data_IF_954547694596
#
_entry.id   IF_954547694596
#
_cell.length_a   1.000
_cell.length_b   1.000
_cell.length_c   1.000
_cell.angle_alpha   90.00
_cell.angle_beta   90.00
_cell.angle_gamma   90.00
#
_symmetry.space_group_name_H-M   'P 1'
#
loop_
_entity.id
_entity.type
_entity.pdbx_description
1 polymer ?
#
# COMPACT_ATOMS: atom_id res chain seq x y z
N UNK A 1 2.80 22.26 5.44
CA UNK A 1 2.47 20.72 5.14
C UNK A 1 3.52 20.59 4.06
N UNK A 2 4.10 18.98 4.33
CA UNK A 2 4.63 18.41 3.37
C UNK A 2 4.81 18.86 1.92
N UNK A 3 2.69 17.89 1.59
CA UNK A 3 2.17 18.25 0.27
C UNK A 3 2.61 19.35 -0.49
N UNK A 4 3.26 20.29 0.12
CA UNK A 4 3.19 21.33 -0.66
C UNK A 4 4.89 21.39 -1.26
N UNK A 5 5.11 20.26 -1.06
CA UNK A 5 6.72 19.86 -1.88
C UNK A 5 7.25 18.45 -2.16
N UNK A 6 6.48 17.65 -1.83
CA UNK A 6 6.60 16.05 -2.38
C UNK A 6 5.05 15.22 -2.44
N UNK A 7 5.22 14.24 -3.47
CA UNK A 7 4.25 13.83 -3.87
C UNK A 7 4.55 12.23 -2.99
N UNK A 8 3.13 11.61 -2.29
CA UNK A 8 3.19 10.42 -1.53
C UNK A 8 3.79 9.04 -2.72
N UNK A 9 4.27 8.15 -1.75
CA UNK A 9 4.17 6.89 -2.74
C UNK A 9 3.22 6.10 -3.52
N UNK A 10 3.23 5.88 -4.49
CA UNK A 10 1.83 5.02 -4.67
C UNK A 10 1.52 3.54 -4.64
N UNK A 11 2.70 2.89 -3.54
CA UNK A 11 2.61 1.61 -3.74
C UNK A 11 4.01 1.50 -2.46
N UNK A 12 3.67 0.05 -1.79
CA UNK A 12 4.51 -0.17 -0.93
C UNK A 12 5.55 -1.14 -1.60
N UNK A 13 6.77 -0.91 -1.53
CA UNK A 13 7.71 -2.04 -2.02
C UNK A 13 7.91 -3.00 -1.12
N UNK A 14 8.56 -4.15 -1.81
CA UNK A 14 8.62 -5.20 -1.09
C UNK A 14 9.75 -5.14 -0.46
N UNK A 15 9.96 -6.12 0.67
CA UNK A 15 11.42 -6.34 1.64
C UNK A 15 12.59 -5.80 0.33
N UNK A 16 13.60 -6.01 0.55
CA UNK A 16 14.93 -5.94 -0.77
C UNK A 16 15.58 -6.88 0.01
N UNK A 17 16.11 -7.89 -0.50
CA UNK A 17 17.29 -9.49 -0.13
C UNK A 17 18.59 -8.47 -0.21
N UNK A 18 19.16 -8.79 0.91
CA UNK A 18 20.80 -7.90 0.95
C UNK A 18 21.74 -8.46 1.78
N UNK A 19 22.85 -9.10 2.05
CA UNK A 19 23.92 -9.40 2.65
C UNK A 19 23.48 -9.33 4.47
N UNK A 20 23.22 -8.49 4.73
CA UNK A 20 22.57 -8.11 6.26
C UNK A 20 21.40 -8.72 6.06
N UNK A 21 19.98 -9.35 5.41
CA UNK A 21 18.98 -9.72 5.95
C UNK A 21 17.50 -9.00 4.81
N UNK A 22 16.91 -9.13 4.79
CA UNK A 22 15.42 -8.69 4.15
C UNK A 22 15.23 -7.35 4.28
N UNK A 23 15.64 -6.15 3.67
CA UNK A 23 15.37 -4.92 4.17
C UNK A 23 13.97 -4.22 3.93
N UNK A 24 13.36 -4.34 4.44
CA UNK A 24 12.45 -3.26 4.39
C UNK A 24 12.34 -1.70 4.37
N UNK A 25 11.52 -1.10 3.45
CA UNK A 25 11.92 0.30 3.56
C UNK A 25 10.78 1.53 4.02
N UNK A 26 11.39 2.68 4.25
CA UNK A 26 10.51 3.54 4.87
C UNK A 26 11.03 4.68 5.19
N UNK A 27 10.21 6.11 5.81
CA UNK A 27 11.14 7.30 5.50
C UNK A 27 9.80 7.87 6.76
N UNK A 28 11.24 8.39 7.64
CA UNK A 28 10.49 9.64 8.70
C UNK A 28 9.10 9.28 9.23
N UNK A 29 8.00 10.17 8.96
CA UNK A 29 6.45 10.11 9.08
C UNK A 29 6.27 9.05 8.72
N UNK A 30 6.51 7.87 8.53
CA UNK A 30 5.79 6.71 8.17
C UNK A 30 5.79 5.55 9.55
N UNK A 31 7.21 5.87 9.71
CA UNK A 31 7.32 5.50 11.54
C UNK A 31 5.63 5.39 12.41
N UNK A 32 5.20 6.75 12.25
CA UNK A 32 4.02 6.45 12.81
C UNK A 32 2.87 5.66 12.52
N UNK A 33 2.97 5.15 11.59
CA UNK A 33 1.76 4.13 11.01
C UNK A 33 2.17 2.73 11.23
N UNK A 34 1.72 1.90 12.14
CA UNK A 34 2.50 0.55 12.20
C UNK A 34 1.85 -0.43 11.01
N UNK A 35 0.75 -0.12 10.38
CA UNK A 35 0.60 -0.88 9.30
C UNK A 35 1.50 -1.06 7.90
N UNK A 36 2.55 -0.18 7.76
CA UNK A 36 3.63 0.02 7.08
C UNK A 36 4.68 -1.50 7.13
N UNK A 37 4.78 -0.81 8.71
CA UNK A 37 5.75 -2.08 9.33
C UNK A 37 5.61 -3.09 9.33
N UNK A 38 4.32 -3.39 9.77
CA UNK A 38 3.31 -5.25 10.19
C UNK A 38 3.27 -5.35 8.49
N UNK A 39 3.45 -4.55 7.23
CA UNK A 39 2.95 -5.17 6.01
C UNK A 39 4.71 -5.95 5.53
N UNK A 40 5.38 -4.66 5.37
CA UNK A 40 6.86 -5.25 5.76
C UNK A 40 7.46 -6.38 5.91
N UNK A 41 6.75 -6.65 7.45
CA UNK A 41 7.49 -8.04 8.43
C UNK A 41 6.82 -9.09 7.47
N UNK A 42 5.48 -8.98 7.17
CA UNK A 42 4.39 -10.08 7.05
C UNK A 42 5.07 -10.69 5.15
N UNK A 43 5.73 -9.51 4.25
CA UNK A 43 6.38 -9.58 3.35
C UNK A 43 7.68 -10.42 3.29
N UNK A 44 8.24 -10.24 4.74
CA UNK A 44 9.29 -11.15 5.11
C UNK A 44 10.56 -10.19 5.19
N UNK A 45 10.19 -9.24 5.62
CA UNK A 45 11.48 -8.20 6.28
C UNK A 45 12.15 -8.73 7.91
N UNK A 46 13.33 -8.67 7.79
CA UNK A 46 14.65 -9.23 8.92
C UNK A 46 14.74 -7.38 9.54
N UNK A 47 14.60 -6.67 8.58
CA UNK A 47 14.95 -5.08 8.60
C UNK A 47 14.25 -3.90 8.53
N UNK A 48 14.09 -2.73 9.54
CA UNK A 48 12.86 -2.06 9.26
C UNK A 48 14.20 -0.96 9.04
N UNK A 49 14.07 0.19 7.99
CA UNK A 49 14.78 1.38 7.84
C UNK A 49 13.81 2.51 8.07
N UNK A 50 14.30 3.95 9.11
CA UNK A 50 13.50 4.56 8.91
C UNK A 50 14.50 6.03 8.87
N UNK A 51 15.16 6.01 7.54
CA UNK A 51 15.72 7.53 7.32
C UNK A 51 15.36 8.97 7.89
N UNK A 52 15.60 9.70 8.68
CA UNK A 52 14.68 11.00 8.91
C UNK A 52 15.30 12.58 9.14
N UNK A 53 14.05 13.04 9.21
CA UNK A 53 15.26 14.48 9.51
C UNK A 53 14.25 14.98 10.72
N UNK A 54 14.02 14.36 11.71
CA UNK A 54 12.43 14.38 12.79
C UNK A 54 13.23 15.75 13.93
N UNK A 55 11.74 16.66 14.12
CA UNK A 55 11.98 17.85 14.62
C UNK A 55 12.59 18.05 15.86
N UNK A 56 13.00 18.42 16.51
CA UNK A 56 13.60 18.81 17.78
C UNK A 56 12.90 18.56 18.81
N UNK A 57 11.39 19.03 18.92
CA UNK A 57 10.58 18.81 19.99
C UNK A 57 9.69 17.58 19.41
N UNK A 58 9.42 16.82 18.71
CA UNK A 58 8.99 15.91 18.42
C UNK A 58 9.62 14.62 18.74
N UNK A 59 11.15 14.74 18.37
CA UNK A 59 12.01 13.69 19.11
C UNK A 59 12.40 13.37 19.86
N UNK A 60 12.37 14.24 20.43
CA UNK A 60 12.57 14.19 22.22
C UNK A 60 11.17 13.55 22.87
N UNK A 61 10.53 13.58 22.74
CA UNK A 61 9.23 12.80 23.14
C UNK A 61 8.68 11.45 22.44
N UNK A 62 9.04 11.31 21.23
CA UNK A 62 8.58 10.12 20.20
C UNK A 62 9.48 9.47 19.55
N UNK A 63 11.22 10.32 19.58
CA UNK A 63 12.15 8.98 18.51
C UNK A 63 12.31 7.69 19.02
N UNK A 64 12.47 7.65 20.11
CA UNK A 64 13.20 6.51 20.82
C UNK A 64 11.99 5.69 20.36
N UNK A 65 11.39 5.99 21.18
CA UNK A 65 9.52 5.25 21.68
C UNK A 65 9.18 4.46 20.46
N UNK A 66 8.82 5.47 19.20
CA UNK A 66 8.53 4.80 18.28
C UNK A 66 9.35 3.80 17.62
N UNK A 67 10.52 3.91 17.38
CA UNK A 67 10.97 3.08 17.02
C UNK A 67 11.68 1.83 17.33
N UNK A 68 11.59 1.72 18.81
CA UNK A 68 11.39 0.51 19.78
C UNK A 68 10.36 -0.08 19.83
N UNK A 69 9.27 0.53 19.51
CA UNK A 69 7.65 -0.04 19.32
C UNK A 69 7.77 -0.56 18.03
N UNK A 70 8.31 0.02 16.90
CA UNK A 70 8.22 -1.03 15.19
C UNK A 70 9.38 -1.95 15.35
N UNK A 71 10.50 -2.42 16.01
CA UNK A 71 10.96 -3.65 16.71
C UNK A 71 10.48 -4.34 17.15
N UNK A 72 10.01 -4.38 18.42
CA UNK A 72 9.21 -5.26 19.52
C UNK A 72 8.15 -5.99 18.55
N UNK A 73 7.41 -5.24 18.16
CA UNK A 73 5.75 -5.78 17.61
C UNK A 73 5.90 -6.68 16.32
N UNK A 74 7.12 -6.01 15.36
CA UNK A 74 7.23 -6.82 14.24
C UNK A 74 8.59 -7.82 14.51
N UNK A 75 8.91 -7.95 15.57
CA UNK A 75 10.39 -8.72 15.66
C UNK A 75 11.21 -8.38 14.42
N UNK A 76 11.65 -7.67 14.83
CA UNK A 76 12.82 -7.07 13.27
C UNK A 76 13.36 -6.07 14.14
N UNK A 77 15.07 -5.79 13.62
CA UNK A 77 16.19 -5.14 13.48
C UNK A 77 15.33 -3.67 13.14
N UNK A 78 15.32 -2.48 13.76
CA UNK A 78 14.98 -1.15 13.31
C UNK A 78 16.78 -0.35 12.80
N UNK A 79 16.90 0.21 12.35
CA UNK A 79 17.73 0.94 11.67
C UNK A 79 17.42 2.36 11.18
N UNK A 80 17.42 3.40 11.95
CA UNK A 80 17.27 4.90 11.72
C UNK A 80 18.41 5.50 12.16
N UNK A 81 18.60 6.33 10.38
CA UNK A 81 19.53 6.71 10.21
C UNK A 81 18.64 8.53 10.64
N UNK A 82 19.55 9.81 10.94
CA UNK A 82 19.33 11.16 11.24
C UNK A 82 20.11 12.00 11.47
N UNK A 83 19.30 12.91 10.69
CA UNK A 83 19.90 14.47 10.66
C UNK A 83 19.97 15.00 12.24
N UNK A 84 20.58 15.91 12.45
CA UNK A 84 21.35 16.27 13.30
C UNK A 84 21.31 17.46 13.53
N UNK A 85 20.94 18.33 14.31
CA UNK A 85 21.54 20.05 14.79
C UNK A 85 20.59 20.86 13.95
N UNK A 86 20.84 21.89 13.84
CA UNK A 86 20.49 23.48 13.38
C UNK A 86 21.11 22.94 11.72
N UNK A 87 19.60 23.55 10.88
CA UNK A 87 19.89 23.40 9.32
C UNK A 87 20.16 24.57 8.93
N UNK A 88 18.94 25.41 9.27
CA UNK A 88 18.38 26.76 9.31
C UNK A 88 18.18 27.26 10.51
N UNK A 89 18.00 28.97 10.53
CA UNK A 89 17.25 29.68 11.57
C UNK A 89 16.01 29.51 11.88
N UNK A 90 15.05 28.51 11.44
CA UNK A 90 13.71 27.90 11.62
C UNK A 90 13.80 26.13 11.77
N UNK A 91 14.68 25.42 11.51
CA UNK A 91 14.43 23.92 11.39
C UNK A 91 16.19 23.75 11.97
N UNK A 92 15.57 22.49 13.00
CA UNK A 92 16.75 21.88 13.94
C UNK A 92 16.14 20.59 13.99
N UNK A 93 16.76 19.28 13.82
CA UNK A 93 16.26 18.49 13.90
C UNK A 93 17.55 17.40 14.92
N UNK A 94 16.61 16.48 15.77
CA UNK A 94 16.62 15.81 16.52
C UNK A 94 17.95 15.17 16.68
N UNK A 95 18.37 14.25 15.52
CA UNK A 95 19.72 13.30 15.29
C UNK A 95 18.96 11.70 16.80
N UNK A 96 20.17 11.62 17.27
CA UNK A 96 20.42 9.84 17.94
C UNK A 96 19.43 9.12 17.22
N UNK A 97 20.41 9.63 15.76
CA UNK A 97 20.50 7.76 14.89
C UNK A 97 20.76 6.45 15.62
N UNK A 98 20.21 5.99 15.58
CA UNK A 98 20.49 4.66 16.28
C UNK A 98 20.31 3.14 15.34
N UNK A 99 20.60 1.95 16.01
CA UNK A 99 19.96 0.40 15.32
C UNK A 99 19.60 -0.39 17.02
N UNK A 100 18.11 -0.80 16.92
CA UNK A 100 17.27 -1.61 18.08
C UNK A 100 17.25 -3.03 17.51
N UNK A 101 17.76 -3.96 18.69
CA UNK A 101 17.50 -5.14 18.39
C UNK A 101 15.84 -5.51 18.31
N UNK A 102 15.78 -6.53 17.79
CA UNK A 102 14.52 -7.47 17.66
C UNK A 102 13.45 -7.04 19.09
N UNK A 103 14.19 -7.66 19.88
CA UNK A 103 13.75 -7.40 21.64
C UNK A 103 13.45 -5.55 21.98
N UNK A 104 13.52 -5.01 20.87
CA UNK A 104 13.41 -3.40 21.70
C UNK A 104 14.72 -3.09 22.33
N UNK A 105 15.94 -3.24 22.40
CA UNK A 105 17.13 -2.75 22.77
C UNK A 105 18.03 -2.20 22.05
N UNK A 106 18.26 -0.64 22.12
CA UNK A 106 19.49 0.10 21.31
C UNK A 106 20.78 -0.64 21.48
N UNK A 107 21.22 -1.07 20.74
CA UNK A 107 22.52 -1.48 20.69
C UNK A 107 23.30 -0.44 19.71
N UNK A 108 23.38 0.09 19.41
CA UNK A 108 24.12 1.48 18.93
C UNK A 108 22.94 2.56 18.79
N UNK A 109 24.08 3.90 19.15
CA UNK A 109 23.47 4.92 18.78
C UNK A 109 24.49 6.28 18.57
N UNK A 110 24.22 7.01 17.97
CA UNK A 110 24.82 8.11 17.36
C UNK A 110 24.94 9.19 19.11
N UNK A 111 26.38 10.12 19.26
CA UNK A 111 26.49 11.14 20.04
C UNK A 111 25.14 12.33 19.44
N UNK A 112 25.50 13.08 20.44
CA UNK A 112 25.21 14.04 19.53
C UNK A 112 25.95 14.79 18.23
N UNK A 113 25.93 15.81 17.44
CA UNK A 113 26.76 16.39 16.43
C UNK A 113 26.85 15.07 15.34
N UNK A 114 27.38 15.38 14.51
CA UNK A 114 27.99 14.93 13.20
C UNK A 114 28.67 13.69 13.41
N UNK A 115 28.20 12.30 13.28
CA UNK A 115 28.70 11.10 13.64
C UNK A 115 28.66 9.56 13.08
N UNK A 116 29.09 8.59 12.97
CA UNK A 116 28.65 7.57 12.55
C UNK A 116 28.62 6.48 13.85
N UNK A 117 27.52 5.25 13.62
CA UNK A 117 28.14 4.27 14.82
C UNK A 117 28.09 3.18 13.90
N UNK A 118 28.47 2.14 14.65
CA UNK A 118 28.50 0.30 14.25
C UNK A 118 28.00 -0.21 14.91
N UNK A 119 27.28 -1.70 14.36
CA UNK A 119 26.43 -2.44 14.88
C UNK A 119 26.33 -3.54 14.04
N UNK A 120 26.42 -4.88 14.73
CA UNK A 120 26.46 -6.44 14.20
C UNK A 120 25.21 -6.49 13.73
N UNK A 121 24.31 -7.37 13.12
CA UNK A 121 23.20 -7.95 12.98
C UNK A 121 23.26 -9.42 13.06
N UNK A 122 22.20 -9.93 13.97
CA UNK A 122 22.51 -11.58 14.00
C UNK A 122 21.06 -11.64 13.88
N UNK A 123 20.68 -12.45 12.25
CA UNK A 123 19.79 -13.24 11.85
C UNK A 123 19.34 -14.25 12.85
N UNK A 124 20.44 -15.64 13.81
CA UNK A 124 20.03 -15.98 14.07
C UNK A 124 19.02 -15.94 15.69
N UNK A 125 19.40 -15.05 16.35
CA UNK A 125 18.67 -14.35 17.35
C UNK A 125 17.39 -13.76 16.56
N UNK A 126 17.32 -12.94 15.89
CA UNK A 126 15.96 -12.79 15.05
C UNK A 126 15.61 -13.97 14.90
N UNK A 127 15.76 -15.05 14.09
CA UNK A 127 14.86 -16.20 14.36
C UNK A 127 14.51 -16.89 15.28
N UNK A 128 15.19 -17.11 16.32
CA UNK A 128 15.39 -17.92 17.64
C UNK A 128 13.79 -17.06 18.49
N UNK A 129 13.70 -15.59 17.87
CA UNK A 129 13.15 -14.78 18.67
C UNK A 129 11.58 -15.52 18.36
N UNK A 130 11.30 -15.78 16.70
CA UNK A 130 10.41 -15.41 16.37
C UNK A 130 9.78 -16.89 16.35
N UNK A 131 10.69 -17.63 16.57
CA UNK A 131 10.74 -19.80 16.82
C UNK A 131 9.63 -19.37 18.68
N UNK A 132 10.16 -18.62 19.04
CA UNK A 132 10.08 -18.80 20.60
C UNK A 132 8.85 -17.88 21.28
N UNK A 133 8.71 -16.80 20.26
CA UNK A 133 7.73 -15.55 20.77
C UNK A 133 6.74 -15.70 19.06
N UNK A 134 6.00 -16.85 18.82
CA UNK A 134 4.98 -16.37 17.40
C UNK A 134 4.12 -15.90 17.04
N UNK A 135 4.74 -14.31 17.08
CA UNK A 135 3.84 -13.62 17.35
C UNK A 135 2.48 -13.30 15.93
N UNK A 136 3.09 -13.77 15.07
CA UNK A 136 2.21 -13.85 13.52
C UNK A 136 1.14 -15.36 13.64
N UNK A 137 1.50 -16.27 14.78
CA UNK A 137 0.58 -17.42 14.27
C UNK A 137 -0.50 -17.08 15.84
N UNK A 138 -0.24 -15.61 16.47
CA UNK A 138 -1.45 -15.25 17.97
C UNK A 138 -2.54 -14.02 17.48
N UNK A 139 -2.16 -13.81 15.99
CA UNK A 139 -2.88 -12.83 15.44
C UNK A 139 -4.74 -13.30 15.55
N UNK A 140 -5.25 -12.50 15.98
CA UNK A 140 -6.79 -12.50 15.96
C UNK A 140 -7.46 -12.35 14.97
N UNK A 141 -7.15 -13.14 13.48
CA UNK A 141 -7.59 -12.84 11.86
C UNK A 141 -8.77 -12.72 12.19
N UNK A 142 -9.82 -13.87 12.57
CA UNK A 142 -10.78 -14.42 13.35
C UNK A 142 -11.93 -13.04 13.70
N UNK A 143 -11.21 -11.97 13.98
CA UNK A 143 -11.67 -10.72 14.82
C UNK A 143 -11.39 -9.67 14.21
N UNK A 144 -10.25 -9.39 13.91
CA UNK A 144 -9.81 -8.06 12.27
C UNK A 144 -9.15 -8.89 11.78
N UNK A 145 -9.69 -7.88 10.35
CA UNK A 145 -9.06 -8.22 8.85
C UNK A 145 -7.73 -8.75 8.91
N UNK A 146 -6.64 -9.64 8.35
CA UNK A 146 -5.69 -10.53 7.90
C UNK A 146 -4.88 -9.24 6.94
N UNK A 147 -3.92 -7.98 7.38
CA UNK A 147 -3.84 -7.02 6.48
C UNK A 147 -3.41 -7.86 4.54
N UNK A 148 -4.05 -7.42 3.84
CA UNK A 148 -4.30 -7.73 2.20
C UNK A 148 -2.71 -6.99 1.95
N UNK A 149 -2.05 -8.07 1.38
CA UNK A 149 -1.01 -7.30 0.57
C UNK A 149 -1.36 -6.76 -1.05
N UNK A 150 -1.51 -5.51 -0.84
CA UNK A 150 -1.30 -4.84 -1.78
C UNK A 150 -0.10 -5.12 -3.45
N UNK A 151 -0.11 -6.29 -3.98
CA UNK A 151 0.79 -7.02 -4.84
C UNK A 151 0.29 -5.61 -6.63
N UNK A 152 0.81 -4.59 -6.39
CA UNK A 152 0.89 -4.07 -7.56
C UNK A 152 1.83 -4.42 -8.40
N UNK A 153 2.06 -5.22 -9.30
CA UNK A 153 2.56 -5.85 -9.79
C UNK A 153 4.52 -6.02 -9.56
N UNK A 154 5.52 -7.07 -9.99
CA UNK A 154 5.10 -7.99 -11.05
C UNK A 154 5.96 -8.86 -10.51
N UNK A 155 5.80 -10.32 -10.01
CA UNK A 155 6.78 -11.16 -10.36
C UNK A 155 6.12 -12.32 -11.54
N UNK A 156 7.15 -12.42 -12.88
CA UNK A 156 6.99 -13.10 -13.91
C UNK A 156 6.95 -14.71 -13.89
N UNK A 157 5.73 -14.87 -13.61
CA UNK A 157 4.81 -15.98 -13.92
C UNK A 157 4.01 -15.83 -14.83
N UNK A 158 4.09 -15.81 -16.29
CA UNK A 158 2.99 -15.81 -17.26
C UNK A 158 2.34 -17.50 -17.30
N UNK A 159 1.57 -17.13 -16.46
CA UNK A 159 0.28 -18.54 -16.19
C UNK A 159 -0.48 -18.13 -17.33
N UNK A 160 -0.50 -19.33 -18.39
CA UNK A 160 -1.07 -19.46 -19.56
C UNK A 160 -2.70 -19.73 -18.95
N UNK A 161 -2.68 -20.04 -18.08
CA UNK A 161 -4.33 -20.81 -17.86
C UNK A 161 -4.68 -20.79 -16.51
N UNK A 162 -5.93 -20.75 -16.14
CA UNK A 162 -6.66 -20.53 -15.01
C UNK A 162 -7.76 -21.57 -14.90
N UNK A 163 -7.98 -21.98 -14.00
CA UNK A 163 -8.76 -22.76 -13.26
C UNK A 163 -10.03 -22.08 -13.03
N UNK A 164 -11.43 -22.30 -13.95
CA UNK A 164 -12.46 -22.02 -12.95
C UNK A 164 -13.54 -22.67 -13.06
N UNK A 165 -13.58 -24.07 -12.15
CA UNK A 165 -14.53 -24.94 -11.96
C UNK A 165 -14.40 -26.21 -12.83
N UNK A 166 -15.10 -26.38 -13.72
CA UNK A 166 -14.70 -27.19 -14.65
C UNK A 166 -13.80 -26.68 -16.27
N UNK A 167 -13.86 -25.31 -16.14
CA UNK A 167 -13.23 -25.09 -17.35
C UNK A 167 -11.93 -23.66 -16.95
N UNK A 168 -11.18 -24.27 -18.32
CA UNK A 168 -9.86 -23.59 -18.26
C UNK A 168 -9.74 -22.59 -19.22
N UNK A 169 -9.82 -21.14 -18.33
CA UNK A 169 -9.66 -19.67 -18.93
C UNK A 169 -8.22 -19.39 -18.77
N UNK A 170 -8.35 -18.97 -20.54
CA UNK A 170 -7.02 -18.47 -20.86
C UNK A 170 -6.61 -17.09 -20.26
N UNK A 171 -5.29 -17.25 -20.22
CA UNK A 171 -4.43 -15.89 -19.98
C UNK A 171 -4.96 -14.78 -20.76
N UNK A 172 -5.26 -14.60 -21.91
CA UNK A 172 -5.59 -13.55 -23.04
C UNK A 172 -7.32 -13.48 -22.45
N UNK A 173 -7.93 -13.86 -22.38
CA UNK A 173 -9.26 -13.23 -21.09
C UNK A 173 -9.60 -13.20 -20.41
N UNK A 174 -8.06 -13.07 -19.30
CA UNK A 174 -8.59 -12.42 -18.24
C UNK A 174 -7.73 -10.80 -18.33
N UNK A 175 -7.80 -9.84 -18.01
CA UNK A 175 -7.62 -8.87 -18.28
C UNK A 175 -7.23 -8.03 -16.77
N UNK A 176 -7.31 -8.32 -15.72
CA UNK A 176 -6.99 -7.67 -14.51
C UNK A 176 -6.87 -9.15 -13.53
N UNK A 177 -5.77 -8.87 -12.81
CA UNK A 177 -5.51 -9.91 -11.51
C UNK A 177 -5.04 -9.19 -10.34
N UNK A 178 -5.17 -9.95 -9.72
CA UNK A 178 -4.35 -10.11 -7.80
C UNK A 178 -3.89 -11.16 -7.38
N UNK A 179 -3.06 -11.40 -6.32
CA UNK A 179 -2.46 -12.81 -5.73
C UNK A 179 -3.61 -13.52 -5.08
N UNK A 180 -4.98 -13.02 -5.59
CA UNK A 180 -6.04 -14.18 -4.71
C UNK A 180 -7.20 -13.93 -5.81
N UNK A 181 -7.63 -13.36 -6.65
CA UNK A 181 -8.46 -13.46 -7.66
C UNK A 181 -7.88 -12.40 -8.93
N UNK A 182 -8.96 -12.95 -10.07
CA UNK A 182 -8.89 -12.41 -11.79
C UNK A 182 -10.21 -12.52 -11.81
N UNK A 183 -10.04 -11.54 -12.55
CA UNK A 183 -11.68 -10.72 -13.86
C UNK A 183 -10.78 -11.13 -15.23
N UNK A 184 -11.94 -11.81 -15.77
CA UNK A 184 -12.26 -12.26 -17.19
C UNK A 184 -13.58 -11.92 -18.06
N UNK A 185 -13.25 -12.25 -19.38
CA UNK A 185 -14.10 -12.00 -20.19
C UNK A 185 -15.21 -13.60 -20.50
N UNK A 186 -16.74 -12.81 -20.34
CA UNK A 186 -17.51 -14.43 -20.74
C UNK A 186 -17.78 -14.83 -21.70
N UNK A 187 -17.66 -16.03 -22.51
CA UNK A 187 -17.78 -16.53 -23.88
C UNK A 187 -19.38 -16.90 -23.69
N UNK A 188 -19.77 -16.32 -23.40
CA UNK A 188 -21.46 -16.43 -23.45
C UNK A 188 -22.44 -14.72 -22.60
N UNK A 189 -21.52 -13.56 -22.58
CA UNK A 189 -22.30 -12.75 -22.49
C UNK A 189 -23.75 -12.12 -22.28
N UNK A 190 -24.24 -12.02 -21.63
CA UNK A 190 -25.83 -12.12 -21.32
C UNK A 190 -26.51 -10.06 -21.81
N UNK A 191 -25.50 -9.39 -21.47
CA UNK A 191 -25.75 -8.28 -22.10
C UNK A 191 -24.23 -7.24 -22.36
N UNK A 192 -24.20 -6.60 -23.42
CA UNK A 192 -22.67 -5.73 -23.11
C UNK A 192 -21.84 -5.63 -22.70
N UNK A 193 -20.55 -5.77 -22.03
CA UNK A 193 -19.74 -5.12 -20.60
C UNK A 193 -19.60 -6.93 -19.57
N UNK A 194 -21.09 -7.64 -19.92
CA UNK A 194 -21.05 -8.67 -19.11
C UNK A 194 -19.25 -9.46 -18.72
N UNK A 195 -19.10 -9.57 -17.63
CA UNK A 195 -17.54 -10.27 -17.33
C UNK A 195 -17.48 -10.52 -15.74
N UNK A 196 -16.67 -11.67 -15.41
CA UNK A 196 -16.79 -12.29 -14.51
C UNK A 196 -15.54 -11.90 -13.58
N UNK A 197 -15.61 -12.21 -11.87
CA UNK A 197 -14.66 -12.28 -10.96
C UNK A 197 -14.62 -13.39 -10.25
N UNK A 198 -13.54 -14.29 -10.17
CA UNK A 198 -13.25 -15.36 -9.01
C UNK A 198 -11.83 -15.37 -8.66
N UNK A 199 -12.06 -16.05 -7.75
CA UNK A 199 -10.85 -16.47 -6.80
C UNK A 199 -9.90 -17.62 -7.65
N UNK A 200 -8.99 -16.83 -7.32
CA UNK A 200 -7.83 -17.95 -7.98
C UNK A 200 -7.81 -19.34 -7.38
N UNK A 201 -8.29 -19.50 -5.92
CA UNK A 201 -8.42 -20.79 -5.23
C UNK A 201 -10.00 -21.10 -5.14
N UNK A 202 -10.34 -21.84 -5.88
CA UNK A 202 -10.75 -22.93 -5.59
C UNK A 202 -12.29 -23.15 -4.86
N UNK A 203 -12.87 -22.42 -4.71
CA UNK A 203 -13.67 -22.30 -3.34
C UNK A 203 -14.97 -22.10 -4.01
N UNK A 204 -16.31 -23.25 -3.42
CA UNK A 204 -17.52 -23.83 -4.23
C UNK A 204 -18.53 -22.68 -3.76
N UNK A 205 -18.64 -22.23 -2.43
CA UNK A 205 -19.53 -21.51 -1.67
C UNK A 205 -19.26 -19.98 -1.39
N UNK A 206 -19.74 -19.10 -1.43
CA UNK A 206 -18.87 -18.22 -0.24
C UNK A 206 -18.60 -18.61 0.85
N UNK A 207 -19.22 -19.57 1.69
CA UNK A 207 -18.56 -19.68 2.74
C UNK A 207 -17.12 -20.31 3.11
N UNK A 208 -16.87 -20.79 1.80
CA UNK A 208 -15.55 -21.53 1.88
C UNK A 208 -14.57 -20.42 1.36
N UNK A 209 -14.61 -19.01 0.99
CA UNK A 209 -13.26 -18.22 1.11
C UNK A 209 -13.48 -17.82 2.09
N UNK A 210 -11.89 -17.64 2.34
CA UNK A 210 -11.36 -16.93 3.54
C UNK A 210 -11.57 -15.19 3.47
N UNK A 211 -11.39 -14.26 4.38
CA UNK A 211 -12.18 -12.97 4.65
C UNK A 211 -11.21 -12.40 3.69
N UNK A 212 -9.83 -13.06 3.27
CA UNK A 212 -8.92 -11.69 2.35
C UNK A 212 -9.52 -12.42 1.26
N UNK A 213 -9.91 -13.38 0.40
CA UNK A 213 -10.03 -13.93 -0.90
C UNK A 213 -11.20 -13.12 -0.93
N UNK A 214 -12.44 -13.10 0.32
CA UNK A 214 -13.58 -11.98 0.19
C UNK A 214 -13.83 -10.71 -0.28
N UNK A 215 -12.83 -9.78 0.35
CA UNK A 215 -12.21 -8.42 0.59
C UNK A 215 -11.48 -8.48 -0.67
N UNK A 216 -10.49 -8.96 -1.02
CA UNK A 216 -9.38 -8.96 -2.49
C UNK A 216 -10.62 -9.40 -3.82
N UNK A 217 -12.02 -9.64 -3.50
CA UNK A 217 -12.89 -10.23 -4.50
C UNK A 217 -13.84 -9.05 -4.69
N UNK A 218 -14.15 -8.70 -3.75
CA UNK A 218 -15.37 -7.58 -3.61
C UNK A 218 -14.67 -6.00 -4.22
N UNK A 219 -13.03 -5.79 -3.56
CA UNK A 219 -12.76 -4.72 -3.98
C UNK A 219 -12.12 -5.17 -5.84
N UNK A 220 -12.03 -6.08 -6.04
CA UNK A 220 -11.97 -6.22 -7.42
C UNK A 220 -13.06 -6.15 -8.19
N UNK A 221 -14.11 -6.50 -7.94
CA UNK A 221 -15.67 -5.78 -8.34
C UNK A 221 -16.02 -4.46 -8.71
N UNK A 222 -15.56 -3.81 -6.98
CA UNK A 222 -15.35 -1.88 -7.60
C UNK A 222 -14.41 -1.49 -8.59
N UNK A 223 -13.20 -2.22 -8.75
CA UNK A 223 -12.49 -1.80 -9.66
C UNK A 223 -12.92 -1.72 -11.15
N UNK A 224 -13.66 -3.17 -11.11
CA UNK A 224 -14.07 -3.42 -12.66
C UNK A 224 -14.90 -2.54 -12.69
N UNK A 225 -16.04 -2.73 -11.98
CA UNK A 225 -17.42 -1.82 -12.48
C UNK A 225 -16.66 -0.30 -12.97
N UNK A 226 -16.49 0.03 -12.20
CA UNK A 226 -15.71 1.72 -12.39
C UNK A 226 -15.40 1.62 -13.74
N UNK A 227 -14.51 1.12 -13.76
CA UNK A 227 -13.78 0.30 -15.59
C UNK A 227 -14.86 -0.09 -16.83
N UNK A 228 -15.73 -0.88 -16.48
CA UNK A 228 -17.17 -1.42 -17.34
C UNK A 228 -17.80 -0.32 -17.23
N UNK A 229 -18.13 0.16 -16.29
CA UNK A 229 -19.08 2.08 -16.46
C UNK A 229 -18.63 2.81 -17.72
N UNK A 230 -17.29 3.02 -17.38
CA UNK A 230 -16.60 3.74 -18.44
C UNK A 230 -16.36 3.81 -19.67
N UNK A 231 -16.64 2.25 -19.28
CA UNK A 231 -15.95 2.08 -21.23
C UNK A 231 -17.71 1.59 -22.06
N UNK A 232 -18.42 1.68 -21.57
CA UNK A 232 -19.84 1.13 -21.73
C UNK A 232 -20.71 2.37 -21.83
N UNK A 233 -20.11 4.05 -21.04
CA UNK A 233 -20.57 4.95 -21.29
C UNK A 233 -22.23 4.52 -19.67
N UNK A 234 -22.17 4.00 -19.34
CA UNK A 234 -23.06 3.33 -18.00
C UNK A 234 -23.41 4.26 -17.06
N UNK A 235 -24.45 4.13 -16.35
CA UNK A 235 -24.70 5.04 -14.91
C UNK A 235 -24.57 3.81 -13.61
N UNK A 236 -25.27 2.47 -14.34
CA UNK A 236 -25.77 1.44 -13.34
C UNK A 236 -25.13 0.05 -13.66
N UNK A 237 -24.73 -0.82 -13.22
CA UNK A 237 -24.22 -1.89 -12.41
C UNK A 237 -25.23 -2.77 -11.94
N UNK A 238 -25.23 -4.08 -12.17
CA UNK A 238 -25.54 -5.28 -10.98
C UNK A 238 -24.95 -6.79 -11.01
N UNK A 239 -24.26 -6.37 -9.56
CA UNK A 239 -23.53 -7.52 -8.87
C UNK A 239 -24.58 -8.45 -8.70
N UNK A 240 -24.13 -9.61 -9.56
CA UNK A 240 -25.28 -10.93 -9.32
C UNK A 240 -24.31 -11.99 -8.62
N UNK A 241 -24.27 -13.01 -7.07
CA UNK A 241 -23.82 -13.97 -7.20
C UNK A 241 -24.71 -14.73 -7.25
N UNK A 242 -24.45 -16.48 -8.19
CA UNK A 242 -24.94 -17.41 -7.66
C UNK A 242 -24.59 -18.39 -6.65
N UNK A 243 -24.45 -18.80 -5.44
CA UNK A 243 -24.67 -19.14 -4.74
C UNK A 243 -25.28 -20.82 -4.25
N UNK A 244 -24.91 -21.95 -4.85
CA UNK A 244 -25.53 -23.05 -5.25
C UNK A 244 -26.34 -23.73 -6.14
N UNK A 245 -26.69 -24.51 -6.14
CA UNK A 245 -27.24 -25.65 -7.47
C UNK A 245 -28.75 -24.66 -7.34
N UNK A 246 -29.72 -24.36 -6.23
CA UNK A 246 -30.91 -23.78 -6.39
C UNK A 246 -31.21 -22.06 -6.52
N UNK A 247 -29.80 -21.78 -6.52
CA UNK A 247 -29.61 -20.05 -6.63
C UNK A 247 -29.00 -19.91 -8.24
N UNK A 248 -28.92 -21.38 -9.33
CA UNK A 248 -28.90 -21.44 -10.52
C UNK A 248 -27.49 -21.82 -10.62
N UNK A 249 -26.50 -22.15 -9.91
CA UNK A 249 -25.12 -22.34 -10.30
C UNK A 249 -25.00 -23.25 -11.19
N UNK A 250 -24.23 -22.55 -12.30
CA UNK A 250 -24.21 -23.78 -13.56
C UNK A 250 -22.92 -24.18 -13.55
N UNK A 251 -21.75 -23.53 -12.89
CA UNK A 251 -20.19 -24.26 -13.15
C UNK A 251 -20.22 -25.20 -11.90
N UNK A 252 -19.62 -26.42 -12.11
CA UNK A 252 -19.83 -27.65 -11.15
C UNK A 252 -18.25 -28.07 -10.83
N UNK A 253 -17.87 -28.60 -9.80
CA UNK A 253 -16.86 -29.72 -9.57
C UNK A 253 -16.60 -30.68 -10.60
N UNK A 254 -15.30 -30.65 -10.18
CA UNK A 254 -14.78 -32.20 -11.47
C UNK A 254 -14.37 -32.40 -9.88
N UNK A 255 -13.97 -34.10 -9.88
CA UNK A 255 -13.42 -34.59 -8.82
C UNK A 255 -11.64 -34.29 -8.70
N UNK A 256 -11.92 -34.12 -7.22
CA UNK A 256 -10.31 -33.87 -6.93
C UNK A 256 -10.21 -32.00 -6.96
N UNK A 257 -10.63 -31.27 -8.15
CA UNK A 257 -10.47 -29.88 -8.28
C UNK A 257 -11.55 -28.96 -7.89
N UNK A 258 -11.89 -27.94 -7.04
CA UNK A 258 -13.11 -27.13 -6.78
C UNK A 258 -13.56 -26.12 -7.90
N UNK A 259 -14.80 -26.35 -7.63
CA UNK A 259 -15.55 -25.06 -8.49
C UNK A 259 -15.81 -23.52 -7.53
N UNK A 260 -15.82 -22.61 -8.30
CA UNK A 260 -15.73 -21.22 -8.22
C UNK A 260 -17.18 -20.45 -8.49
N UNK A 261 -17.68 -19.43 -7.58
CA UNK A 261 -18.56 -18.06 -7.62
C UNK A 261 -18.57 -17.69 -8.75
N UNK A 262 -19.63 -17.68 -9.41
CA UNK A 262 -20.13 -16.02 -10.46
C UNK A 262 -20.15 -15.30 -9.74
N UNK A 263 -19.56 -13.96 -10.04
CA UNK A 263 -20.05 -12.59 -9.71
C UNK A 263 -20.69 -12.10 -10.98
N UNK A 264 -21.43 -12.16 -11.64
CA UNK A 264 -21.75 -11.44 -13.26
C UNK A 264 -21.72 -9.81 -12.91
N UNK A 265 -20.86 -9.31 -13.43
CA UNK A 265 -21.47 -7.77 -13.71
C UNK A 265 -22.24 -7.41 -14.75
N UNK A 266 -24.10 -7.09 -14.59
CA UNK A 266 -24.32 -6.80 -16.04
C UNK A 266 -24.61 -5.28 -16.00
N UNK A 267 -24.18 -4.44 -16.94
CA UNK A 267 -24.55 -3.17 -17.35
C UNK A 267 -26.23 -2.93 -17.86
N UNK A 268 -26.80 -2.41 -16.95
CA UNK A 268 -28.50 -1.98 -16.92
C UNK A 268 -28.53 -0.92 -17.71
N UNK A 269 -28.25 -0.41 -19.65
CA UNK A 269 -28.31 0.09 -20.18
C UNK A 269 -29.82 0.06 -20.67
N UNK A 270 -30.98 0.41 -19.43
CA UNK A 270 -32.30 0.63 -19.50
C UNK A 270 -33.38 1.70 -20.11
N UNK A 271 -33.02 2.56 -20.76
CA UNK A 271 -34.47 3.08 -21.03
C UNK A 271 -35.53 2.69 -20.76
N UNK A 272 -36.91 2.94 -20.09
CA UNK A 272 -37.81 2.61 -19.77
C UNK A 272 -38.43 2.24 -20.91
N UNK A 273 -39.03 0.98 -21.09
CA UNK A 273 -39.44 0.49 -21.46
C UNK A 273 -40.47 -1.16 -21.27
N UNK A 274 -41.57 -0.84 -21.44
CA UNK A 274 -42.47 -1.76 -20.93
C UNK A 274 -42.22 -3.65 -20.27
N UNK A 275 -41.99 -4.11 -19.02
CA UNK A 275 -42.42 -5.55 -19.25
C UNK A 275 -43.79 -5.33 -18.11
N UNK A 276 -44.84 -6.21 -18.73
CA UNK A 276 -45.85 -6.16 -17.72
C UNK A 276 -45.69 -7.62 -17.40
N UNK A 277 -45.87 -7.99 -15.67
CA UNK A 277 -46.34 -8.94 -15.65
C UNK A 277 -47.66 -8.75 -14.78
N UNK A 278 -48.65 -9.76 -15.33
CA UNK A 278 -49.98 -9.89 -14.71
C UNK A 278 -50.30 -10.94 -13.69
N UNK A 279 -50.38 -11.06 -12.71
CA UNK A 279 -50.78 -12.35 -12.23
C UNK A 279 -49.60 -12.59 -11.01
N UNK A 280 -49.90 -11.76 -9.84
CA UNK A 280 -50.34 -12.37 -8.81
C UNK A 280 -50.23 -11.89 -7.08
N UNK A 281 -51.49 -11.33 -6.73
CA UNK A 281 -51.68 -9.98 -5.78
C UNK A 281 -51.90 -11.05 -4.32
N UNK A 282 -50.61 -10.38 -3.22
CA UNK A 282 -51.65 -10.30 -1.76
C UNK A 282 -50.98 -8.90 -1.53
N UNK A 283 -51.45 -8.72 -0.75
CA UNK A 283 -51.05 -6.88 -0.11
C UNK A 283 -51.04 -6.96 1.22
N UNK A 284 -50.92 -5.29 1.42
CA UNK A 284 -51.09 -4.79 2.64
C UNK A 284 -49.60 -3.77 2.26
N UNK A 285 -49.32 -2.77 2.88
CA UNK A 285 -50.22 -1.56 2.96
C UNK A 285 -50.18 0.30 3.36
N UNK A 286 -50.19 1.21 2.84
CA UNK A 286 -49.83 2.10 2.83
C UNK A 286 -50.19 3.08 4.26
N UNK A 287 -49.03 3.07 4.67
CA UNK A 287 -49.41 4.20 6.09
C UNK A 287 -48.60 5.64 5.47
N UNK A 288 -49.32 6.34 4.60
CA UNK A 288 -49.25 8.35 5.17
C UNK A 288 -49.55 8.74 6.24
N UNK A 289 -48.68 9.57 6.48
CA UNK A 289 -48.71 10.49 7.80
C UNK A 289 -48.34 11.85 7.10
N UNK A 290 -49.30 12.92 6.24
CA UNK A 290 -49.12 14.12 6.17
C UNK A 290 -48.98 14.99 7.31
N UNK A 291 -48.21 15.65 7.66
CA UNK A 291 -48.04 16.78 8.51
C UNK A 291 -47.73 18.36 7.95
N UNK A 292 -48.39 18.99 8.08
CA UNK A 292 -47.93 20.52 6.64
C UNK A 292 -47.23 21.81 7.10
N UNK A 293 -46.68 22.15 6.31
CA UNK A 293 -46.18 23.45 6.43
C UNK A 293 -47.10 24.61 6.33
N UNK A 294 -46.35 26.04 7.09
CA UNK A 294 -46.43 26.82 6.51
C UNK A 294 -45.00 28.46 7.27
N UNK A 295 -44.37 28.40 5.85
CA UNK A 295 -44.44 29.64 5.12
C UNK A 295 -44.17 31.30 5.52
N UNK A 296 -43.26 31.75 4.63
CA UNK A 296 -43.03 32.91 4.53
C UNK A 296 -41.76 32.87 3.65
N UNK A 297 -41.85 33.51 3.15
CA UNK A 297 -41.14 34.87 2.04
C UNK A 297 -40.56 35.76 2.70
N UNK A 298 -39.77 36.72 1.65
CA UNK A 298 -39.35 37.13 0.59
C UNK A 298 -38.33 37.96 1.02
N UNK A 299 -37.29 38.21 -0.15
CA UNK A 299 -37.54 38.72 -1.83
C UNK A 299 -35.99 38.31 -2.24
N UNK A 300 -35.91 38.57 -3.80
CA UNK A 300 -34.81 38.70 -4.54
C UNK A 300 -33.41 39.44 -4.28
N UNK A 301 -32.38 38.97 -4.42
CA UNK A 301 -32.02 40.13 -6.02
C UNK A 301 -31.43 39.13 -7.12
N UNK A 302 -30.97 39.94 -8.06
CA UNK A 302 -30.45 39.82 -9.19
C UNK A 302 -28.93 40.04 -9.85
N UNK A 303 -28.24 39.34 -10.36
CA UNK A 303 -28.06 39.69 -11.18
C UNK A 303 -25.99 38.91 -12.12
N UNK A 304 -25.51 39.09 -13.14
CA UNK A 304 -24.68 39.10 -14.23
C UNK A 304 -23.52 38.58 -14.01
N UNK A 305 -23.25 37.52 -15.08
CA UNK A 305 -22.57 36.94 -15.72
C UNK A 305 -21.26 37.97 -15.80
N UNK A 306 -20.01 37.63 -16.26
CA UNK A 306 -19.00 38.25 -17.16
C UNK A 306 -17.95 37.37 -17.39
N UNK A 307 -17.62 36.43 -18.99
CA UNK A 307 -16.68 36.36 -19.31
C UNK A 307 -15.38 37.10 -19.26
N UNK A 308 -14.10 36.70 -18.73
CA UNK A 308 -13.16 37.43 -19.79
C UNK A 308 -11.68 36.32 -19.85
N UNK A 309 -11.27 36.21 -20.61
CA UNK A 309 -10.22 35.29 -21.54
C UNK A 309 -8.98 36.22 -21.33
N UNK A 310 -7.38 35.31 -20.96
CA UNK A 310 -6.24 36.06 -20.52
C UNK A 310 -4.93 34.40 -20.62
N UNK A 311 -4.92 34.81 -21.50
CA UNK A 311 -3.25 33.33 -21.15
C UNK A 311 -2.42 34.70 -21.47
N UNK A 312 -0.93 33.41 -20.91
CA UNK A 312 0.37 34.09 -20.29
C UNK A 312 1.32 32.90 -20.93
N UNK A 313 2.51 33.22 -21.18
CA UNK A 313 3.36 32.69 -21.85
C UNK A 313 4.31 31.30 -21.36
N UNK A 314 4.82 30.28 -22.38
CA UNK A 314 5.93 29.12 -21.50
C UNK A 314 7.04 30.11 -21.69
N UNK A 315 7.39 30.24 -20.98
CA UNK A 315 9.19 30.33 -20.57
C UNK A 315 10.32 29.42 -20.68
N UNK A 316 10.84 28.96 -21.67
CA UNK A 316 12.10 28.27 -21.73
C UNK A 316 13.01 28.61 -20.77
N UNK A 317 13.63 27.46 -20.16
CA UNK A 317 15.25 27.49 -19.92
C UNK A 317 15.92 28.13 -18.48
N UNK A 318 16.37 27.16 -17.45
CA UNK A 318 17.43 27.37 -17.56
C UNK A 318 17.89 25.94 -15.96
N UNK A 319 19.07 25.52 -16.91
CA UNK A 319 19.57 24.21 -16.38
C UNK A 319 19.96 23.96 -14.86
N UNK A 320 18.98 22.84 -14.23
CA UNK A 320 19.60 21.93 -12.97
C UNK A 320 20.60 21.85 -12.96
N UNK A 321 21.56 22.13 -11.92
CA UNK A 321 22.71 21.35 -12.02
C UNK A 321 22.63 19.85 -11.09
N UNK A 322 23.22 18.90 -11.40
CA UNK A 322 23.13 17.96 -10.49
C UNK A 322 23.71 18.05 -8.90
N UNK A 323 22.74 17.68 -7.77
CA UNK A 323 22.96 17.51 -6.60
C UNK A 323 23.97 15.76 -6.52
N UNK A 324 24.62 15.34 -5.60
CA UNK A 324 25.93 14.77 -5.76
C UNK A 324 24.57 13.81 -5.06
N UNK A 325 24.70 12.56 -5.94
CA UNK A 325 24.38 11.41 -5.06
C UNK A 325 25.35 10.52 -4.05
N UNK A 326 24.72 9.81 -3.16
CA UNK A 326 25.44 9.10 -2.45
C UNK A 326 25.85 7.82 -3.02
N UNK A 327 27.65 8.09 -3.08
CA UNK A 327 27.91 6.62 -3.91
C UNK A 327 28.07 5.98 -2.33
N UNK A 328 27.49 4.73 -2.54
CA UNK A 328 27.64 3.43 -1.76
C UNK A 328 29.27 2.96 -2.08
N UNK A 329 30.42 2.96 -1.55
CA UNK A 329 31.38 2.15 -1.54
C UNK A 329 32.05 1.35 -1.03
N UNK A 330 31.58 0.30 -1.03
CA UNK A 330 31.48 -1.12 -0.46
C UNK A 330 33.44 -1.60 -0.22
N UNK A 331 34.32 -1.42 0.43
CA UNK A 331 35.40 -1.93 0.91
C UNK A 331 35.25 -3.58 0.87
N UNK A 332 36.04 -4.16 -0.09
CA UNK A 332 36.17 -5.59 -0.08
C UNK A 332 37.31 -6.60 1.04
N UNK A 333 37.39 -6.66 2.00
CA UNK A 333 38.05 -8.37 2.44
C UNK A 333 37.76 -8.54 3.65
N UNK A 334 38.06 -9.70 3.92
CA UNK A 334 38.28 -10.37 4.90
C UNK A 334 37.15 -10.43 6.54
N UNK A 335 36.31 -12.00 6.39
CA UNK A 335 34.90 -12.08 7.37
C UNK A 335 34.04 -11.50 7.41
N UNK A 336 33.03 -11.84 6.71
CA UNK A 336 31.63 -11.13 6.85
C UNK A 336 31.03 -11.19 8.05
N UNK A 337 31.53 -10.13 9.03
CA UNK A 337 30.51 -10.27 9.98
C UNK A 337 29.55 -9.24 9.46
N UNK A 338 28.45 -9.28 9.86
CA UNK A 338 27.00 -8.24 9.03
C UNK A 338 27.26 -7.31 9.68
N UNK A 339 28.13 -6.11 9.53
CA UNK A 339 28.34 -5.34 10.24
C UNK A 339 27.71 -3.66 9.17
N UNK A 340 26.78 -2.88 9.99
CA UNK A 340 25.97 -1.84 9.65
C UNK A 340 26.62 -0.55 9.80
N UNK A 341 27.19 0.09 8.98
CA UNK A 341 27.28 1.51 8.77
C UNK A 341 26.12 2.17 9.20
N UNK A 342 25.60 2.87 10.54
CA UNK A 342 24.82 3.91 10.09
C UNK A 342 25.37 5.74 10.91
N UNK A 343 24.97 6.50 9.41
CA UNK A 343 25.09 7.49 9.51
C UNK A 343 24.62 8.65 10.54
N UNK A 344 24.84 9.98 10.64
CA UNK A 344 24.52 10.87 11.05
C UNK A 344 24.76 11.94 10.75
N UNK A 345 24.74 12.38 9.65
CA UNK A 345 25.25 13.99 8.93
C UNK A 345 24.48 15.09 9.38
N UNK A 346 25.15 15.94 9.19
CA UNK A 346 24.54 17.42 9.22
C UNK A 346 24.70 18.31 8.03
N UNK A 347 23.85 19.10 7.67
CA UNK A 347 23.49 19.64 6.78
C UNK A 347 24.11 20.94 7.07
N UNK A 348 25.32 20.94 6.39
CA UNK A 348 26.17 21.97 6.03
C UNK A 348 25.22 22.80 5.28
N UNK A 349 25.16 23.85 5.79
CA UNK A 349 24.82 25.86 4.48
C UNK A 349 26.00 26.27 5.18
N UNK A 350 27.05 26.22 3.89
CA UNK A 350 28.23 27.13 3.71
C UNK A 350 27.39 28.32 3.02
N UNK A 351 27.94 29.60 4.55
CA UNK A 351 27.75 30.77 3.26
C UNK A 351 29.21 30.93 2.32
N UNK A 352 28.72 31.94 1.40
CA UNK A 352 29.52 31.93 0.15
C UNK A 352 31.15 32.65 0.53
N UNK A 353 31.57 31.86 1.03
CA UNK A 353 33.51 31.98 1.25
C UNK A 353 34.02 30.66 0.86
N UNK A 354 34.86 30.85 -0.08
CA UNK A 354 35.50 29.80 -0.43
C UNK A 354 36.10 28.76 0.33
N UNK A 355 36.34 27.68 -0.08
CA UNK A 355 36.83 26.43 0.67
C UNK A 355 38.70 26.63 0.29
N UNK A 356 39.34 26.60 0.78
CA UNK A 356 40.66 26.38 0.68
C UNK A 356 40.85 24.79 0.03
N UNK A 357 41.56 24.13 -0.61
CA UNK A 357 41.53 23.41 -1.40
C UNK A 357 42.63 21.93 0.07
N UNK A 358 41.52 21.22 0.21
CA UNK A 358 42.45 20.13 0.81
C UNK A 358 42.74 19.17 0.16
N UNK A 359 43.69 19.77 -0.60
CA UNK A 359 44.49 18.31 -1.36
C UNK A 359 45.56 18.04 -0.46
N UNK A 360 46.31 16.83 -0.73
CA UNK A 360 47.28 16.51 0.12
C UNK A 360 47.47 16.57 1.38
N UNK A 361 47.18 15.31 2.35
CA UNK A 361 48.38 14.68 3.05
C UNK A 361 47.93 13.19 3.61
N UNK A 362 47.67 12.43 2.74
CA UNK A 362 48.03 10.86 3.38
C UNK A 362 49.44 9.95 2.79
N UNK A 363 50.58 10.35 3.30
CA UNK A 363 51.99 9.80 3.40
C UNK A 363 52.27 9.36 4.62
N UNK A 364 51.95 8.07 4.86
CA UNK A 364 52.67 7.38 6.36
C UNK A 364 52.24 8.12 7.72
N UNK A 365 52.29 7.18 8.48
CA UNK A 365 52.59 5.44 8.71
C UNK A 365 51.29 4.90 8.94
#
# INVERSE_FOLDING_TARGET
MESKYVIPGSKIVPPLDTPVGNVGLSICYDMRFPELSLALTKMGADLLTFPSAFTFATGAAHWETLLRARAIENQCYVIAAAQTGTHNKKRTSWGHAMVIDPWGTVVAQCSEGANMVTAEIDLQLLKSMRESMPLWKHRRNDLYPKMTQTNSSSSSHYQESYQFGQVVVKSDSVFYKTSLTFAFTNKKCVVPGHVLVAPIRCSLRLSDMTSEEISDMFLMVQKVQCVMEKIHQATSSSIVVQDGKDAGQTIKRLENRGATIMLSDSINCLNFSLWSMAGVGVGIGFFERSISSPSSSEDALKSKEKKESGGWEAGLGKSCKESPLVQWRFLKERRIHKDIVLLQPRVFNEPDTAMPALSERLTRE
#
